data_IF_368417475308
#
_entry.id   IF_368417475308
#
_cell.length_a   1.000
_cell.length_b   1.000
_cell.length_c   1.000
_cell.angle_alpha   90.00
_cell.angle_beta   90.00
_cell.angle_gamma   90.00
#
_symmetry.space_group_name_H-M   'P 1'
#
loop_
_entity.id
_entity.type
_entity.pdbx_description
1 polymer ?
#
# COMPACT_ATOMS: atom_id res chain seq x y z
N UNK A 1 -19.66 -11.80 22.32
CA UNK A 1 -19.10 -10.58 22.31
C UNK A 1 -19.87 -9.79 22.87
N UNK A 2 -18.66 -8.60 24.07
CA UNK A 2 -18.92 -7.12 24.28
C UNK A 2 -20.35 -6.22 23.18
N UNK A 3 -20.72 -5.96 24.16
CA UNK A 3 -21.98 -4.75 22.98
C UNK A 3 -21.27 -3.79 22.35
N UNK A 4 -20.14 -3.24 22.50
CA UNK A 4 -18.61 -2.60 21.71
C UNK A 4 -17.51 -2.97 21.75
N UNK A 5 -17.53 -4.08 21.43
CA UNK A 5 -15.98 -4.86 21.31
C UNK A 5 -15.17 -4.01 20.94
N UNK A 6 -13.86 -3.91 21.45
CA UNK A 6 -12.39 -3.38 20.76
C UNK A 6 -11.39 -3.67 20.50
N UNK A 7 -11.51 -4.05 18.89
CA UNK A 7 -10.66 -4.97 17.72
C UNK A 7 -8.77 -3.82 18.04
N UNK A 8 -7.92 -4.48 18.35
CA UNK A 8 -6.67 -4.02 18.13
C UNK A 8 -6.17 -4.39 16.65
N UNK A 9 -5.80 -3.88 15.51
CA UNK A 9 -4.88 -4.24 14.56
C UNK A 9 -3.50 -3.53 14.42
N UNK A 10 -2.46 -4.46 14.49
CA UNK A 10 -1.31 -4.10 14.41
C UNK A 10 -0.66 -4.86 13.27
N UNK A 11 -0.40 -3.36 12.85
CA UNK A 11 0.47 -3.37 11.05
C UNK A 11 1.71 -2.03 11.08
N UNK A 12 2.61 -2.67 11.64
CA UNK A 12 3.81 -1.61 11.64
C UNK A 12 4.37 -2.28 10.57
N UNK A 13 4.61 -2.38 9.59
CA UNK A 13 5.23 -3.26 8.16
C UNK A 13 5.78 -1.75 7.28
N UNK A 14 5.86 -1.83 6.13
CA UNK A 14 6.06 -1.18 4.93
C UNK A 14 4.53 -0.41 4.58
N UNK A 15 4.63 1.09 4.46
CA UNK A 15 3.47 1.71 3.78
C UNK A 15 2.50 0.95 3.24
N UNK A 16 2.87 0.09 2.10
CA UNK A 16 2.54 -0.69 1.54
C UNK A 16 1.14 -1.80 1.96
N UNK A 17 2.11 -2.44 3.04
CA UNK A 17 1.17 -3.44 4.01
C UNK A 17 0.28 -2.62 4.66
N UNK A 18 0.56 -1.19 5.37
CA UNK A 18 -0.56 -0.72 6.32
C UNK A 18 -1.55 -0.63 5.15
N UNK A 19 -1.28 0.48 4.04
CA UNK A 19 -2.59 0.29 3.27
C UNK A 19 -3.55 -0.64 3.03
N UNK A 20 -2.76 -1.97 2.66
CA UNK A 20 -3.79 -2.94 2.87
C UNK A 20 -4.26 -4.05 3.94
N UNK A 21 -3.70 -3.53 5.67
CA UNK A 21 -4.12 -3.84 6.69
C UNK A 21 -5.05 -2.30 6.80
N UNK A 22 -5.67 -1.51 6.17
CA UNK A 22 -6.96 -0.55 6.45
C UNK A 22 -7.89 -1.67 5.74
N UNK A 23 -8.08 -2.60 4.99
CA UNK A 23 -8.96 -3.09 4.60
C UNK A 23 -9.15 -4.23 5.39
N UNK A 24 -8.97 -4.36 6.45
CA UNK A 24 -9.35 -5.43 7.51
C UNK A 24 -9.55 -4.50 8.74
N UNK A 25 -9.23 -3.00 8.88
CA UNK A 25 -10.55 -2.01 9.55
C UNK A 25 -11.75 -2.00 9.19
N UNK A 26 -11.62 -1.76 7.75
CA UNK A 26 -13.31 -1.88 7.25
C UNK A 26 -13.77 -2.63 7.09
N UNK A 27 -13.12 -3.65 6.57
CA UNK A 27 -14.24 -5.43 7.29
C UNK A 27 -15.00 -5.23 8.43
N UNK A 28 -13.98 -4.72 9.55
CA UNK A 28 -14.18 -5.42 10.69
C UNK A 28 -15.55 -4.11 11.12
N UNK A 29 -15.41 -3.10 10.77
CA UNK A 29 -16.31 -1.50 11.14
C UNK A 29 -17.67 -2.04 9.93
N UNK A 30 -17.30 -1.93 9.35
CA UNK A 30 -18.69 -2.79 8.09
C UNK A 30 -19.31 -4.18 8.42
N UNK A 31 -18.80 -4.95 9.25
CA UNK A 31 -19.16 -6.29 9.58
C UNK A 31 -20.09 -5.98 10.81
N UNK A 32 -19.10 -5.57 11.90
CA UNK A 32 -19.80 -5.11 13.52
C UNK A 32 -19.13 -3.66 13.32
N UNK A 33 -20.73 -2.55 13.10
CA UNK A 33 -20.61 -1.35 13.49
C UNK A 33 -20.49 -0.74 14.88
N UNK A 34 -20.73 -1.20 15.61
CA UNK A 34 -20.63 -1.03 17.27
C UNK A 34 -19.20 -1.35 17.62
N UNK A 35 -17.77 -1.93 16.71
CA UNK A 35 -16.96 -2.28 17.13
C UNK A 35 -16.00 -1.10 17.45
N UNK A 36 -15.39 -0.80 18.48
CA UNK A 36 -14.31 -0.19 18.33
C UNK A 36 -12.78 -0.68 17.34
N UNK A 37 -12.22 0.30 16.47
CA UNK A 37 -10.96 0.00 16.29
C UNK A 37 -10.13 0.41 16.57
N UNK A 38 -8.79 -0.15 17.15
CA UNK A 38 -7.21 0.49 17.72
C UNK A 38 -6.46 -0.09 16.03
N UNK A 39 -5.84 1.11 15.58
CA UNK A 39 -4.86 0.65 14.84
C UNK A 39 -3.19 1.26 14.91
N UNK A 40 -2.14 0.13 14.81
CA UNK A 40 -1.44 0.38 15.70
C UNK A 40 -0.47 0.63 14.09
N UNK A 41 0.45 1.64 14.40
CA UNK A 41 0.98 2.04 12.75
C UNK A 41 2.18 2.37 12.83
N UNK A 42 2.87 2.97 12.31
CA UNK A 42 4.42 3.82 12.07
C UNK A 42 4.20 5.17 11.94
N UNK A 43 5.05 6.25 12.42
CA UNK A 43 4.67 7.85 12.06
C UNK A 43 4.51 7.89 10.83
N UNK A 44 5.48 7.52 9.77
CA UNK A 44 5.46 7.86 8.38
C UNK A 44 3.85 7.54 7.51
N UNK A 45 3.41 6.89 8.00
CA UNK A 45 1.44 6.40 8.18
C UNK A 45 0.64 6.83 9.37
N UNK A 46 1.20 7.79 9.87
CA UNK A 46 0.17 8.32 10.99
C UNK A 46 -1.16 9.01 10.01
N UNK A 47 -0.30 9.60 9.13
CA UNK A 47 -1.51 10.74 7.97
C UNK A 47 -2.31 9.93 7.70
N UNK A 48 -2.51 8.57 6.83
CA UNK A 48 -2.79 7.93 6.27
C UNK A 48 -3.99 7.62 7.27
N UNK A 49 -3.52 6.60 8.07
CA UNK A 49 -4.16 6.30 9.26
C UNK A 49 -5.59 7.02 10.15
N UNK A 50 -4.94 8.13 10.53
CA UNK A 50 -5.77 9.19 10.88
C UNK A 50 -6.81 9.44 10.44
N UNK A 51 -6.86 9.54 8.89
CA UNK A 51 -8.01 10.44 7.65
C UNK A 51 -8.42 8.76 7.09
N UNK A 52 -8.62 7.63 7.93
CA UNK A 52 -9.03 6.43 7.51
C UNK A 52 -10.31 6.02 8.61
N UNK A 53 -11.63 6.05 7.58
CA UNK A 53 -12.92 6.78 8.29
C UNK A 53 -13.29 5.30 8.84
N UNK A 54 -12.59 4.44 9.01
CA UNK A 54 -12.97 2.95 9.59
C UNK A 54 -12.64 2.91 11.41
N UNK A 55 -11.23 3.65 11.09
CA UNK A 55 -10.18 3.54 12.72
C UNK A 55 -10.98 4.45 13.33
N UNK A 56 -11.21 3.95 14.87
CA UNK A 56 -11.98 4.96 16.57
C UNK A 56 -10.61 5.23 16.33
N UNK A 57 -9.54 4.39 16.78
CA UNK A 57 -8.17 5.43 17.39
C UNK A 57 -6.94 5.01 17.03
N UNK A 58 -5.79 5.47 16.69
CA UNK A 58 -4.37 5.28 16.17
C UNK A 58 -3.75 5.73 17.24
N UNK A 59 -2.57 4.47 17.32
CA UNK A 59 -1.65 4.29 18.05
C UNK A 59 -0.10 4.49 17.53
N UNK A 60 0.82 5.08 17.47
CA UNK A 60 1.85 5.24 16.45
C UNK A 60 2.90 4.60 17.61
N UNK A 61 3.38 3.45 16.73
CA UNK A 61 4.68 3.01 17.40
C UNK A 61 6.27 3.07 16.65
N UNK A 62 6.53 4.18 17.27
CA UNK A 62 7.96 4.58 16.55
C UNK A 62 9.25 3.70 17.20
N UNK A 63 9.37 2.36 16.57
CA UNK A 63 10.30 1.43 16.76
C UNK A 63 11.42 1.69 16.56
N UNK A 64 12.00 2.61 15.61
CA UNK A 64 13.50 3.09 15.66
C UNK A 64 13.59 4.57 16.36
N UNK A 65 12.71 5.35 16.54
CA UNK A 65 12.97 6.47 17.39
C UNK A 65 12.46 6.28 18.73
N UNK A 66 11.37 7.11 19.24
CA UNK A 66 10.92 7.31 20.53
C UNK A 66 10.61 5.77 20.91
N UNK A 67 10.06 4.44 20.63
CA UNK A 67 9.67 3.36 21.47
C UNK A 67 11.11 2.42 20.58
N UNK A 68 11.93 2.97 20.83
CA UNK A 68 13.35 1.58 20.78
C UNK A 68 13.45 0.97 21.75
N UNK A 69 13.79 -0.90 21.76
CA UNK A 69 14.20 -1.58 22.43
C UNK A 69 12.79 -2.10 23.44
N UNK A 70 12.84 -2.67 24.95
CA UNK A 70 12.17 -3.76 25.11
C UNK A 70 11.30 -2.36 25.80
N UNK A 71 11.57 -1.16 26.54
CA UNK A 71 10.89 -0.31 27.10
C UNK A 71 9.89 0.73 26.33
N UNK A 72 10.59 0.86 24.81
CA UNK A 72 9.05 1.04 24.23
C UNK A 72 8.23 -0.25 23.84
N UNK A 73 8.36 -1.05 23.64
CA UNK A 73 7.36 -2.32 23.57
C UNK A 73 6.23 -1.96 24.92
N UNK A 74 7.23 -2.14 26.54
CA UNK A 74 6.10 -1.37 26.92
C UNK A 74 5.44 -0.41 27.72
N UNK A 75 5.92 0.45 27.00
CA UNK A 75 4.84 1.65 26.52
C UNK A 75 4.43 1.42 25.69
N UNK A 76 4.11 0.85 24.53
CA UNK A 76 2.63 0.63 23.89
C UNK A 76 1.97 -0.48 24.33
N UNK A 77 2.64 -1.52 24.72
CA UNK A 77 1.73 -2.30 25.17
C UNK A 77 1.03 -1.51 26.71
N UNK A 78 0.94 -1.29 27.39
CA UNK A 78 0.48 -0.48 28.23
C UNK A 78 -0.57 0.65 27.85
N UNK A 79 -0.24 1.55 26.61
CA UNK A 79 -1.27 2.19 26.10
C UNK A 79 -2.14 1.54 25.59
N UNK A 80 -1.74 0.28 24.67
CA UNK A 80 -2.93 -0.58 24.41
C UNK A 80 -3.94 -0.95 25.28
N UNK A 81 -3.16 -1.47 26.43
CA UNK A 81 -3.83 -1.96 27.46
C UNK A 81 -5.18 -1.51 28.06
N UNK A 82 -4.99 -0.12 28.14
CA UNK A 82 -6.49 1.13 28.25
C UNK A 82 -7.30 0.71 27.64
N UNK A 83 -7.61 0.42 26.72
CA UNK A 83 -8.47 -0.11 25.65
C UNK A 83 -9.60 -1.20 26.01
N UNK A 84 -8.69 -2.09 26.61
CA UNK A 84 -9.57 -3.30 27.28
C UNK A 84 -9.71 -4.20 26.17
N UNK A 85 -8.71 -4.69 25.19
CA UNK A 85 -9.06 -5.27 23.64
C UNK A 85 -9.58 -6.19 23.82
N UNK A 86 -10.89 -6.64 23.09
CA UNK A 86 -11.68 -8.01 23.24
C UNK A 86 -10.61 -9.04 22.48
N UNK A 87 -9.88 -8.67 21.21
CA UNK A 87 -9.01 -9.19 20.74
C UNK A 87 -8.28 -8.43 19.61
N UNK A 88 -6.46 -8.87 19.39
CA UNK A 88 -5.76 -8.16 18.79
C UNK A 88 -5.75 -8.63 17.48
N UNK A 89 -4.98 -8.61 16.82
CA UNK A 89 -4.65 -8.85 15.00
C UNK A 89 -3.67 -8.53 14.49
N UNK A 90 -2.59 -9.54 14.62
CA UNK A 90 -1.25 -8.89 14.46
C UNK A 90 -0.97 -9.45 12.91
N UNK A 91 -1.36 -8.45 12.23
CA UNK A 91 -1.28 -8.64 10.78
C UNK A 91 0.37 -8.18 10.73
N UNK A 92 1.17 -7.64 11.01
CA UNK A 92 2.12 -7.58 10.96
C UNK A 92 3.09 -8.92 11.31
N UNK A 93 3.88 -9.70 10.49
CA UNK A 93 4.77 -10.69 10.70
C UNK A 93 5.83 -10.55 11.47
N UNK A 94 5.97 -10.29 12.72
CA UNK A 94 6.90 -10.17 13.42
C UNK A 94 7.25 -10.81 14.96
N UNK A 95 8.21 -10.95 15.42
CA UNK A 95 8.64 -11.26 16.81
C UNK A 95 8.06 -10.14 17.68
N UNK A 96 8.58 -9.19 17.31
CA UNK A 96 8.17 -7.81 18.32
C UNK A 96 6.54 -7.69 18.39
N UNK A 97 6.33 -7.62 17.31
CA UNK A 97 4.70 -7.66 17.15
C UNK A 97 3.78 -8.81 18.39
N UNK A 98 4.15 -9.70 17.80
CA UNK A 98 3.53 -11.26 18.98
C UNK A 98 4.23 -10.72 20.56
N UNK A 99 5.13 -10.28 20.88
CA UNK A 99 5.42 -10.46 22.36
C UNK A 99 4.72 -8.75 22.72
N UNK A 100 4.99 -7.65 21.73
CA UNK A 100 3.88 -6.85 21.68
C UNK A 100 2.48 -7.10 22.37
N UNK A 101 1.55 -8.54 21.71
CA UNK A 101 0.56 -8.40 21.99
C UNK A 101 0.27 -9.04 23.10
N UNK A 102 1.21 -10.18 23.79
CA UNK A 102 1.33 -10.81 25.23
C UNK A 102 1.77 -9.89 25.94
N UNK A 103 1.96 -8.10 25.66
CA UNK A 103 2.30 -7.70 26.92
C UNK A 103 0.89 -6.64 27.41
N UNK A 104 0.51 -6.96 26.45
CA UNK A 104 -1.33 -6.29 26.64
C UNK A 104 -2.33 -6.81 27.69
N UNK A 105 -2.02 -8.14 27.98
CA UNK A 105 -2.46 -8.83 28.53
C UNK A 105 -4.02 -9.47 28.15
N UNK A 106 -3.82 -9.12 26.62
CA UNK A 106 -5.33 -9.52 25.82
C UNK A 106 -5.63 -11.28 25.72
N UNK A 107 -6.36 -11.51 26.04
CA UNK A 107 -6.74 -13.06 25.98
C UNK A 107 -7.01 -13.33 24.78
N UNK A 108 -7.25 -12.80 23.46
CA UNK A 108 -7.21 -13.11 22.38
C UNK A 108 -6.13 -12.84 21.75
N UNK A 109 -4.96 -13.15 21.13
CA UNK A 109 -4.29 -12.46 20.13
C UNK A 109 -3.92 -13.68 18.78
N UNK A 110 -4.39 -13.31 17.83
CA UNK A 110 -4.30 -14.10 16.72
C UNK A 110 -3.52 -13.03 15.83
N UNK A 111 -2.70 -14.34 15.16
CA UNK A 111 -1.44 -13.92 14.16
C UNK A 111 -1.52 -15.15 12.96
N UNK A 112 -0.30 -14.98 12.07
CA UNK A 112 -0.42 -16.30 11.32
C UNK A 112 0.50 -17.60 12.28
N UNK A 113 0.85 -18.35 11.86
CA UNK A 113 1.29 -19.56 11.92
C UNK A 113 3.16 -19.36 11.25
N UNK A 114 3.81 -18.66 10.46
CA UNK A 114 4.85 -18.16 10.13
C UNK A 114 5.00 -17.29 10.62
N UNK A 115 4.54 -16.52 11.23
CA UNK A 115 5.26 -15.66 11.90
C UNK A 115 6.48 -15.88 13.28
N UNK A 116 7.12 -15.15 13.31
CA UNK A 116 8.11 -15.56 14.01
C UNK A 116 7.43 -14.84 15.33
N UNK A 117 7.81 -16.14 16.43
CA UNK A 117 6.72 -15.71 17.93
C UNK A 117 5.38 -16.63 17.35
N UNK A 118 5.33 -17.23 16.56
CA UNK A 118 3.44 -17.63 16.60
C UNK A 118 2.98 -18.14 17.73
N UNK A 119 4.03 -19.24 18.71
CA UNK A 119 3.71 -19.70 19.53
C UNK A 119 3.71 -18.57 20.82
N UNK A 120 3.37 -17.28 20.76
CA UNK A 120 3.14 -16.14 21.37
C UNK A 120 1.58 -16.11 21.66
N UNK A 121 0.81 -16.18 20.10
CA UNK A 121 -0.27 -16.10 19.88
C UNK A 121 -1.33 -17.31 21.00
N UNK A 122 -2.44 -17.07 21.32
CA UNK A 122 -3.57 -17.55 21.66
C UNK A 122 -4.31 -18.59 20.38
N UNK A 123 -4.21 -17.47 19.36
CA UNK A 123 -4.87 -18.61 17.87
C UNK A 123 -3.62 -18.17 16.90
N UNK A 124 -3.52 -19.31 15.91
CA UNK A 124 -2.72 -18.78 14.79
C UNK A 124 -3.73 -19.72 13.74
N UNK A 125 -2.90 -18.90 12.73
CA UNK A 125 -3.66 -18.83 11.56
C UNK A 125 -2.69 -19.29 10.37
N UNK A 126 -2.89 -20.36 9.29
CA UNK A 126 -2.37 -20.81 8.35
C UNK A 126 -2.10 -19.53 7.48
N UNK A 127 -0.84 -19.11 7.12
CA UNK A 127 -0.85 -17.99 5.82
C UNK A 127 -0.71 -19.02 4.73
N UNK A 128 -2.28 -19.18 3.65
CA UNK A 128 -2.18 -19.26 2.38
C UNK A 128 -1.46 -18.61 1.58
N UNK A 129 -0.75 -19.44 0.57
CA UNK A 129 0.27 -18.84 -0.78
C UNK A 129 -0.95 -18.70 -1.76
N UNK A 130 -0.51 -18.02 -3.06
CA UNK A 130 -1.63 -17.79 -4.01
C UNK A 130 -2.86 -16.81 -3.80
N UNK A 131 -2.72 -16.13 -2.66
CA UNK A 131 -3.90 -15.34 -2.74
C UNK A 131 -3.33 -13.99 -1.85
N UNK A 132 -4.30 -12.79 -2.27
CA UNK A 132 -4.30 -11.53 -2.00
C UNK A 132 -3.68 -11.75 -0.91
N UNK A 133 -2.58 -10.74 -0.28
CA UNK A 133 -2.39 -10.27 1.02
C UNK A 133 -3.85 -9.88 2.07
N UNK A 134 -5.03 -9.29 1.01
CA UNK A 134 -6.21 -8.46 1.85
C UNK A 134 -6.58 -10.32 2.31
N UNK A 135 -6.93 -10.96 2.10
CA UNK A 135 -7.93 -12.18 1.87
C UNK A 135 -6.97 -13.19 3.23
N UNK A 136 -5.93 -12.85 2.79
CA UNK A 136 -4.98 -13.69 4.51
C UNK A 136 -5.45 -12.66 5.77
N UNK A 137 -4.80 -11.54 5.91
CA UNK A 137 -5.66 -10.35 6.64
C UNK A 137 -6.97 -10.97 7.05
N UNK A 138 -7.59 -11.04 6.41
CA UNK A 138 -9.18 -11.06 6.54
C UNK A 138 -9.11 -12.94 7.51
N UNK A 139 -8.50 -13.94 6.60
CA UNK A 139 -8.62 -15.34 7.35
C UNK A 139 -8.35 -15.29 9.05
N UNK A 140 -7.39 -13.70 9.53
CA UNK A 140 -6.90 -13.68 10.94
C UNK A 140 -8.41 -13.30 11.54
N UNK A 141 -9.67 -12.32 10.57
CA UNK A 141 -10.65 -11.75 11.42
C UNK A 141 -11.58 -13.21 11.37
N UNK A 142 -11.45 -13.79 9.93
CA UNK A 142 -12.59 -15.11 10.05
C UNK A 142 -12.73 -15.86 11.15
N UNK A 143 -11.22 -16.49 11.41
CA UNK A 143 -10.51 -17.85 12.37
C UNK A 143 -11.31 -16.82 13.70
N UNK A 144 -11.73 -15.60 14.06
CA UNK A 144 -12.28 -15.01 15.78
C UNK A 144 -13.31 -14.88 15.31
N UNK A 145 -14.06 -14.35 14.07
CA UNK A 145 -15.64 -13.86 14.35
C UNK A 145 -15.94 -14.43 13.18
N UNK A 146 -16.95 -16.21 14.28
CA UNK A 146 -17.15 -17.24 13.21
C UNK A 146 -18.56 -16.80 12.88
N UNK A 147 -19.15 -15.94 14.15
CA UNK A 147 -21.23 -15.71 13.53
C UNK A 147 -21.49 -14.75 12.94
N UNK A 148 -20.36 -13.95 12.31
CA UNK A 148 -20.81 -12.70 11.74
C UNK A 148 -20.71 -12.77 10.31
N UNK A 149 -21.31 -12.33 9.57
CA UNK A 149 -21.19 -12.35 7.60
C UNK A 149 -20.01 -10.93 7.45
N UNK A 150 -19.08 -11.51 7.11
CA UNK A 150 -17.73 -10.24 6.74
C UNK A 150 -18.28 -9.88 5.70
N UNK A 151 -18.51 -8.64 5.35
CA UNK A 151 -18.69 -7.47 4.53
C UNK A 151 -17.71 -7.00 3.72
N UNK A 152 -17.19 -7.36 2.63
CA UNK A 152 -16.02 -6.88 1.88
C UNK A 152 -15.95 -5.43 1.04
N UNK A 153 -15.63 -4.89 1.61
CA UNK A 153 -15.61 -3.47 1.50
C UNK A 153 -14.23 -2.65 1.43
N UNK A 154 -13.71 -1.45 0.48
CA UNK A 154 -12.68 -0.66 0.51
C UNK A 154 -12.91 0.42 1.51
N UNK A 155 -11.65 0.45 2.34
CA UNK A 155 -11.49 1.09 2.91
C UNK A 155 -11.41 3.06 2.67
N UNK A 156 -12.23 4.02 3.31
CA UNK A 156 -12.72 5.45 2.93
C UNK A 156 -11.43 5.94 3.50
N UNK A 157 -11.03 6.84 3.05
CA UNK A 157 -10.01 8.10 2.83
C UNK A 157 -10.43 9.07 2.99
N UNK A 158 -10.45 10.19 3.99
CA UNK A 158 -10.85 10.85 3.55
C UNK A 158 -10.08 12.03 3.14
N UNK A 159 -10.81 12.81 2.02
CA UNK A 159 -9.63 13.68 1.07
C UNK A 159 -9.00 14.96 2.03
N UNK A 160 -7.73 15.09 1.38
CA UNK A 160 -7.15 16.48 2.42
C UNK A 160 -6.77 16.89 1.18
N UNK A 161 -8.27 18.06 1.11
CA UNK A 161 -8.18 19.32 -0.15
C UNK A 161 -7.36 20.36 0.19
N UNK A 162 -6.28 20.40 1.34
CA UNK A 162 -5.41 21.38 1.75
C UNK A 162 -4.01 21.42 0.86
N UNK A 163 -3.92 20.76 -0.55
CA UNK A 163 -2.84 20.85 -1.36
C UNK A 163 -3.35 21.21 -2.67
N UNK A 164 -3.26 22.59 -2.77
CA UNK A 164 -3.42 23.31 -3.81
C UNK A 164 -2.32 23.09 -4.65
N UNK A 165 -2.35 21.87 -5.41
CA UNK A 165 -0.95 21.89 -6.66
C UNK A 165 -1.92 22.37 -7.45
N UNK A 166 -0.85 23.75 -8.26
CA UNK A 166 -1.46 24.26 -9.46
C UNK A 166 -0.65 23.57 -10.38
N UNK A 167 -1.96 21.91 -10.61
CA UNK A 167 -1.80 21.26 -11.92
C UNK A 167 -2.83 21.76 -12.71
N UNK A 168 -2.52 21.60 -13.91
CA UNK A 168 -3.60 22.09 -15.06
C UNK A 168 -4.25 20.25 -15.00
N UNK A 169 -5.62 20.20 -14.95
CA UNK A 169 -6.10 18.95 -14.74
C UNK A 169 -7.23 19.30 -15.76
N UNK A 170 -7.30 19.90 -16.86
CA UNK A 170 -8.54 20.37 -17.56
C UNK A 170 -8.75 18.92 -18.53
N UNK A 171 -7.62 18.29 -18.93
CA UNK A 171 -7.70 17.03 -19.84
C UNK A 171 -7.50 15.55 -18.84
N UNK A 172 -7.03 16.26 -17.63
CA UNK A 172 -6.64 14.53 -16.63
C UNK A 172 -5.60 14.49 -16.25
N UNK A 173 -4.87 13.83 -15.30
CA UNK A 173 -3.72 13.67 -14.72
C UNK A 173 -3.53 12.00 -14.90
N UNK A 174 -2.36 11.98 -15.36
CA UNK A 174 -1.56 10.56 -15.17
C UNK A 174 -0.45 11.10 -14.20
N UNK A 175 -0.17 10.30 -13.21
CA UNK A 175 0.59 9.80 -12.63
C UNK A 175 2.05 8.66 -12.69
N UNK A 176 3.34 9.42 -12.27
CA UNK A 176 4.62 8.44 -12.56
C UNK A 176 4.90 8.05 -11.30
N UNK A 177 4.91 6.74 -10.70
CA UNK A 177 6.15 6.16 -9.34
C UNK A 177 7.19 5.29 -9.57
N UNK A 178 7.93 6.25 -9.88
CA UNK A 178 9.12 5.62 -10.53
C UNK A 178 10.40 5.18 -9.37
N UNK A 179 10.06 5.92 -8.18
CA UNK A 179 10.87 5.11 -6.87
C UNK A 179 10.37 3.55 -6.68
N UNK A 180 11.35 2.99 -5.63
CA UNK A 180 10.82 1.68 -4.99
C UNK A 180 11.80 1.71 -3.89
N UNK A 181 12.00 1.05 -2.28
CA UNK A 181 12.78 0.69 -1.79
C UNK A 181 13.98 -0.18 -2.23
N UNK A 182 13.40 -1.42 -3.45
CA UNK A 182 14.39 -1.95 -3.90
C UNK A 182 14.93 -1.60 -5.42
N UNK A 183 16.00 -1.11 -5.48
CA UNK A 183 16.63 -1.38 -6.88
C UNK A 183 16.25 -1.80 -7.69
N UNK A 184 16.43 -3.52 -7.39
CA UNK A 184 15.71 -4.59 -8.80
C UNK A 184 14.42 -4.14 -8.96
N UNK A 185 13.71 -3.59 -8.54
CA UNK A 185 12.26 -2.86 -9.08
C UNK A 185 12.22 -2.40 -9.52
N UNK A 186 13.29 -1.42 -9.55
CA UNK A 186 12.82 -0.35 -10.54
C UNK A 186 13.02 -0.36 -11.77
N UNK A 187 12.44 0.08 -12.75
CA UNK A 187 11.94 0.20 -14.17
C UNK A 187 12.94 1.62 -14.61
N UNK A 188 13.76 0.79 -15.92
CA UNK A 188 14.91 1.72 -16.06
C UNK A 188 14.64 3.41 -16.18
N UNK A 189 15.29 4.20 -15.60
CA UNK A 189 15.22 5.78 -16.00
C UNK A 189 15.05 5.79 -17.44
N UNK A 190 15.73 5.70 -18.47
CA UNK A 190 15.66 5.67 -19.33
C UNK A 190 14.61 5.48 -20.49
N UNK A 191 13.74 4.52 -19.93
CA UNK A 191 12.21 3.91 -20.05
C UNK A 191 11.15 5.02 -19.67
N UNK A 192 11.21 5.51 -18.57
CA UNK A 192 10.52 6.59 -18.14
C UNK A 192 10.33 8.35 -18.41
N UNK A 193 11.83 8.32 -19.21
CA UNK A 193 11.55 9.62 -19.79
C UNK A 193 11.20 9.08 -20.91
N UNK A 194 11.54 8.07 -21.68
CA UNK A 194 10.78 7.58 -23.02
C UNK A 194 9.45 7.84 -22.90
N UNK A 195 8.73 7.19 -22.09
CA UNK A 195 7.39 7.52 -21.64
C UNK A 195 6.61 8.44 -20.98
N UNK A 196 7.28 9.55 -20.31
CA UNK A 196 6.81 10.71 -20.35
C UNK A 196 7.16 11.69 -21.74
N UNK A 197 8.05 11.40 -22.60
CA UNK A 197 8.34 12.34 -23.95
C UNK A 197 7.24 11.90 -25.05
N UNK A 198 6.56 10.48 -24.49
CA UNK A 198 5.77 9.96 -25.53
C UNK A 198 3.91 10.26 -25.17
N UNK A 199 4.05 10.56 -23.69
CA UNK A 199 2.61 11.02 -23.11
C UNK A 199 2.71 12.61 -23.39
N UNK A 200 3.69 13.43 -23.39
CA UNK A 200 3.36 14.69 -23.82
C UNK A 200 3.16 15.05 -25.16
N UNK A 201 4.02 14.52 -26.25
CA UNK A 201 4.03 14.84 -27.47
C UNK A 201 2.75 14.28 -28.28
N UNK A 202 1.90 13.17 -27.57
CA UNK A 202 0.77 12.38 -28.50
C UNK A 202 0.08 12.57 -27.67
N UNK A 203 -0.45 12.93 -26.31
CA UNK A 203 -1.28 13.21 -25.43
C UNK A 203 -1.54 14.51 -25.12
N UNK A 204 -2.96 15.03 -24.35
CA UNK A 204 -3.02 16.42 -23.94
C UNK A 204 -3.13 16.55 -22.04
N UNK A 205 -2.98 15.07 -21.42
CA UNK A 205 -2.54 14.93 -20.27
C UNK A 205 -1.18 15.79 -19.22
N UNK A 206 -1.65 15.77 -18.07
CA UNK A 206 -0.86 16.42 -17.24
C UNK A 206 -0.18 15.28 -16.33
N UNK A 207 1.15 15.07 -16.45
CA UNK A 207 1.94 14.23 -15.81
C UNK A 207 2.57 14.30 -14.94
N UNK A 208 2.29 13.70 -13.68
CA UNK A 208 2.91 13.55 -12.29
C UNK A 208 3.42 13.03 -11.80
N UNK A 209 4.65 13.48 -11.45
CA UNK A 209 5.95 12.15 -10.66
C UNK A 209 5.54 12.33 -9.08
N UNK A 210 5.67 10.94 -8.98
CA UNK A 210 5.15 10.86 -7.30
C UNK A 210 6.61 10.46 -6.64
N UNK A 211 6.88 10.24 -5.30
CA UNK A 211 7.41 9.60 -4.42
C UNK A 211 8.01 10.06 -3.15
N UNK A 212 9.09 9.65 -2.53
CA UNK A 212 9.56 9.92 -1.29
C UNK A 212 10.21 11.04 -1.14
N UNK A 213 10.87 11.46 -0.46
CA UNK A 213 12.02 12.80 -0.80
C UNK A 213 13.30 12.46 -1.13
N UNK A 214 13.43 10.62 -1.14
CA UNK A 214 15.00 9.89 -1.47
C UNK A 214 14.53 9.93 -3.13
N UNK A 215 13.25 9.64 -3.70
CA UNK A 215 12.89 9.65 -5.02
C UNK A 215 12.77 11.20 -5.80
N UNK A 216 13.10 12.22 -5.07
CA UNK A 216 13.10 12.98 -5.49
C UNK A 216 14.10 13.46 -6.77
N UNK A 217 15.47 12.95 -6.98
CA UNK A 217 16.41 13.13 -7.52
C UNK A 217 16.04 12.30 -8.47
N UNK A 218 15.64 11.06 -8.79
CA UNK A 218 15.39 10.38 -9.43
C UNK A 218 13.81 10.81 -10.45
N UNK A 219 13.31 10.95 -10.26
CA UNK A 219 12.13 12.06 -10.37
C UNK A 219 12.61 13.26 -11.46
N UNK A 220 13.53 13.95 -10.67
CA UNK A 220 14.24 15.03 -11.40
C UNK A 220 14.84 14.69 -12.78
N UNK A 221 15.45 13.59 -12.37
CA UNK A 221 16.40 13.40 -13.17
C UNK A 221 15.59 12.45 -15.01
N UNK A 222 14.37 12.12 -14.46
CA UNK A 222 13.11 11.17 -15.48
C UNK A 222 12.61 12.21 -16.50
N UNK A 223 12.68 14.04 -15.93
CA UNK A 223 12.35 14.81 -16.58
C UNK A 223 13.46 15.37 -17.72
N UNK A 224 13.33 15.42 -19.02
CA UNK A 224 14.31 15.75 -19.82
C UNK A 224 14.35 17.14 -20.22
N UNK A 225 13.18 18.03 -20.38
CA UNK A 225 13.10 19.43 -20.25
C UNK A 225 11.40 19.68 -19.57
N UNK A 226 11.88 21.12 -19.03
CA UNK A 226 10.82 21.59 -18.43
C UNK A 226 9.60 21.91 -19.43
N UNK A 227 8.27 21.46 -18.87
CA UNK A 227 7.13 21.45 -19.30
C UNK A 227 5.99 21.83 -18.29
N UNK A 228 5.03 22.40 -18.73
CA UNK A 228 4.22 23.01 -18.33
C UNK A 228 2.98 22.20 -17.66
N UNK A 229 2.88 21.31 -18.15
CA UNK A 229 2.27 20.10 -18.22
C UNK A 229 3.02 18.55 -17.21
N UNK A 230 4.24 19.28 -16.98
CA UNK A 230 4.98 17.94 -16.29
C UNK A 230 5.68 18.62 -14.81
N UNK A 231 4.87 17.82 -13.81
CA UNK A 231 5.33 18.39 -12.16
C UNK A 231 6.33 17.09 -11.19
N UNK A 232 6.95 17.48 -10.74
CA UNK A 232 7.68 17.22 -9.82
C UNK A 232 6.86 17.44 -8.34
N UNK A 233 6.21 16.34 -8.12
CA UNK A 233 5.64 16.77 -6.10
C UNK A 233 6.17 15.09 -5.38
N UNK A 234 7.62 14.86 -5.73
CA UNK A 234 8.65 13.64 -4.68
C UNK A 234 8.53 14.47 -3.72
N UNK A 235 8.35 13.47 -2.32
CA UNK A 235 8.14 14.49 -1.32
C UNK A 235 7.75 15.55 -0.54
N UNK A 236 6.73 16.13 -1.34
CA UNK A 236 6.01 17.10 -1.03
C UNK A 236 4.53 16.79 -0.75
N UNK A 237 4.06 15.62 -1.04
CA UNK A 237 2.42 15.41 -0.52
C UNK A 237 3.13 14.59 0.93
N UNK A 238 1.98 14.74 1.23
CA UNK A 238 1.97 13.28 2.55
C UNK A 238 0.90 12.05 1.90
N UNK A 239 1.20 11.09 2.74
CA UNK A 239 0.06 9.93 1.99
C UNK A 239 -1.21 10.01 1.80
N UNK A 240 -2.13 10.92 2.34
CA UNK A 240 -3.17 11.45 2.34
C UNK A 240 -3.45 11.87 0.86
N UNK A 241 -2.35 13.40 1.10
CA UNK A 241 -2.55 13.53 -0.20
C UNK A 241 -2.07 13.05 -1.21
N UNK A 242 -1.38 12.15 -1.25
CA UNK A 242 -0.45 11.50 -2.65
C UNK A 242 -2.08 10.58 -3.01
N UNK A 243 -3.21 9.88 -1.63
CA UNK A 243 -4.52 9.31 -2.26
C UNK A 243 -5.66 10.02 -2.14
N UNK A 244 -5.81 11.57 -2.68
CA UNK A 244 -6.04 12.28 -2.63
C UNK A 244 -6.06 12.78 -4.37
N UNK A 245 -4.68 12.82 -4.29
CA UNK A 245 -4.24 13.15 -6.15
C UNK A 245 -4.71 11.84 -6.49
N UNK A 246 -4.71 10.74 -6.46
CA UNK A 246 -4.66 9.32 -6.93
C UNK A 246 -5.59 9.20 -7.87
N UNK A 247 -7.37 9.55 -6.13
CA UNK A 247 -8.71 9.68 -6.61
C UNK A 247 -8.90 10.21 -7.95
N UNK A 248 -7.83 11.31 -8.57
CA UNK A 248 -8.80 12.14 -9.25
C UNK A 248 -8.12 12.18 -10.46
N UNK A 249 -6.72 10.85 -10.74
CA UNK A 249 -5.91 11.01 -11.54
C UNK A 249 -6.61 9.69 -12.99
N UNK A 250 -6.46 9.58 -13.56
CA UNK A 250 -6.73 8.48 -14.98
C UNK A 250 -6.31 7.42 -14.52
N UNK A 251 -4.61 7.50 -14.21
CA UNK A 251 -4.18 6.18 -14.20
C UNK A 251 -2.80 6.14 -13.40
N UNK A 252 -2.40 5.18 -12.21
CA UNK A 252 -1.08 5.75 -12.28
C UNK A 252 -0.46 4.06 -12.62
N UNK A 253 1.01 5.08 -12.90
CA UNK A 253 2.20 3.73 -13.68
C UNK A 253 3.14 3.65 -12.59
N UNK A 254 3.35 2.14 -11.78
CA UNK A 254 3.82 2.49 -10.92
C UNK A 254 4.78 0.82 -10.90
N UNK A 255 6.20 0.95 -10.12
CA UNK A 255 6.92 -0.14 -9.95
C UNK A 255 6.25 -1.18 -8.87
N UNK A 256 5.83 -2.26 -8.55
CA UNK A 256 5.51 -3.63 -7.48
C UNK A 256 5.97 -2.56 -6.10
N UNK A 257 5.78 -1.35 -5.75
CA UNK A 257 5.58 -0.59 -4.40
C UNK A 257 4.79 -0.19 -3.78
N UNK A 258 4.85 0.60 -2.88
CA UNK A 258 3.74 1.24 -2.27
C UNK A 258 2.50 2.01 -2.63
N UNK A 259 2.65 2.69 -3.95
CA UNK A 259 1.82 3.39 -4.54
C UNK A 259 0.99 2.90 -5.42
N UNK A 260 1.18 1.18 -5.40
CA UNK A 260 0.25 0.77 -5.95
C UNK A 260 -0.88 0.44 -4.87
N UNK A 261 -0.64 -0.01 -3.57
CA UNK A 261 -1.48 0.06 -2.62
C UNK A 261 -2.55 1.30 -1.91
N UNK A 262 -1.15 2.31 -2.32
CA UNK A 262 -2.18 3.83 -2.47
C UNK A 262 -3.26 4.01 -3.45
N UNK A 263 -3.16 3.44 -4.77
CA UNK A 263 -3.66 3.71 -6.20
C UNK A 263 -5.40 2.80 -5.57
N UNK A 264 -5.27 1.80 -4.82
CA UNK A 264 -6.02 1.04 -4.28
C UNK A 264 -6.89 1.58 -3.24
N UNK A 265 -6.65 2.01 -2.70
CA UNK A 265 -7.26 2.79 -1.71
C UNK A 265 -7.81 4.04 -2.24
N UNK A 266 -7.28 4.76 -3.56
CA UNK A 266 -8.03 5.97 -4.36
C UNK A 266 -8.45 5.76 -5.06
N UNK A 267 -8.94 3.92 -5.44
CA UNK A 267 -9.73 3.10 -6.77
C UNK A 267 -9.27 4.11 -8.03
N UNK A 268 -7.97 4.47 -7.89
CA UNK A 268 -7.54 4.79 -9.42
C UNK A 268 -6.82 3.16 -10.07
N UNK A 269 -7.31 3.36 -11.09
CA UNK A 269 -6.46 2.26 -12.33
C UNK A 269 -5.09 2.10 -12.03
N UNK A 270 -4.19 1.27 -12.57
CA UNK A 270 -2.65 0.93 -12.16
C UNK A 270 -2.17 0.13 -13.04
N UNK A 271 -1.17 0.39 -13.54
CA UNK A 271 -0.52 -0.21 -14.26
C UNK A 271 1.19 -0.66 -13.63
N UNK A 272 0.90 -1.65 -12.99
CA UNK A 272 2.05 -2.35 -12.08
C UNK A 272 3.42 -3.02 -12.96
N UNK A 273 4.60 -2.13 -12.64
CA UNK A 273 5.63 -3.40 -13.44
C UNK A 273 6.04 -4.31 -12.83
N UNK A 274 6.06 -5.25 -12.92
CA UNK A 274 6.69 -6.81 -12.03
C UNK A 274 8.15 -7.12 -12.19
N UNK A 275 9.30 -6.60 -11.92
CA UNK A 275 10.30 -7.22 -12.58
C UNK A 275 10.92 -8.04 -11.61
N UNK A 276 11.58 -8.11 -10.77
CA UNK A 276 12.21 -9.31 -9.46
C UNK A 276 11.36 -10.73 -8.85
N UNK A 277 9.95 -10.01 -7.90
CA UNK A 277 8.66 -10.48 -7.95
C UNK A 277 7.96 -10.77 -8.88
N UNK A 278 6.65 -11.36 -8.38
CA UNK A 278 5.42 -12.02 -8.60
C UNK A 278 4.43 -11.73 -8.29
N UNK A 279 3.18 -11.24 -8.97
CA UNK A 279 1.73 -10.85 -8.85
C UNK A 279 1.45 -12.16 -7.87
N UNK A 280 1.52 -13.31 -7.84
CA UNK A 280 0.74 -14.32 -6.90
C UNK A 280 1.40 -14.49 -5.52
N UNK A 281 2.28 -13.36 -5.22
CA UNK A 281 2.96 -13.04 -3.64
C UNK A 281 1.55 -12.34 -3.11
N UNK A 282 0.71 -12.36 -3.85
CA UNK A 282 -0.64 -11.58 -3.09
C UNK A 282 -0.66 -9.87 -2.98
N UNK A 283 0.85 -9.25 -3.50
CA UNK A 283 0.67 -7.96 -3.64
C UNK A 283 0.08 -7.20 -4.91
N UNK A 284 -0.75 -7.55 -5.92
CA UNK A 284 -1.11 -6.90 -7.07
C UNK A 284 -1.76 -5.41 -6.67
N UNK A 285 -2.31 -5.05 -7.40
CA UNK A 285 -3.56 -3.91 -7.63
C UNK A 285 -4.75 -4.25 -7.25
N UNK A 286 -5.39 -3.61 -6.80
CA UNK A 286 -6.85 -4.04 -6.51
C UNK A 286 -7.65 -2.99 -7.03
N UNK A 287 -7.99 -1.66 -7.51
CA UNK A 287 -8.79 -0.55 -8.32
C UNK A 287 -8.94 -1.41 -9.79
N UNK A 288 -10.33 -1.43 -10.14
CA UNK A 288 -10.77 -2.18 -11.10
C UNK A 288 -9.81 -0.96 -12.63
N UNK A 289 -9.71 -2.26 -13.45
CA UNK A 289 -9.39 -1.40 -14.84
C UNK A 289 -7.65 -1.62 -14.55
N UNK A 290 -7.05 -2.12 -13.45
CA UNK A 290 -5.65 -2.41 -13.30
C UNK A 290 -5.45 -3.44 -14.15
N UNK A 291 -3.70 -3.02 -14.92
CA UNK A 291 -3.52 -3.91 -15.58
C UNK A 291 -1.89 -4.47 -14.48
N UNK A 292 -1.48 -5.46 -14.81
CA UNK A 292 -0.07 -5.99 -14.40
C UNK A 292 0.96 -6.24 -15.80
N UNK A 293 2.08 -5.70 -15.92
CA UNK A 293 2.80 -6.16 -17.20
C UNK A 293 4.24 -6.94 -15.92
N UNK A 294 4.69 -7.51 -16.92
CA UNK A 294 5.42 -8.50 -16.18
C UNK A 294 6.70 -9.63 -17.44
N UNK A 295 7.62 -9.94 -17.47
CA UNK A 295 8.01 -11.05 -18.49
C UNK A 295 8.33 -11.98 -18.16
N UNK A 296 8.58 -13.50 -18.89
CA UNK A 296 8.17 -14.56 -18.32
C UNK A 296 9.71 -15.00 -18.42
N UNK A 297 10.65 -15.18 -17.53
CA UNK A 297 12.20 -14.87 -17.04
C UNK A 297 12.30 -16.46 -16.43
N UNK A 298 13.27 -17.55 -17.07
CA UNK A 298 13.40 -18.38 -15.76
C UNK A 298 14.25 -17.88 -14.56
N UNK A 299 14.98 -17.08 -14.39
CA UNK A 299 15.14 -16.08 -13.36
C UNK A 299 13.96 -15.67 -11.98
N UNK A 300 13.01 -15.78 -12.79
CA UNK A 300 11.86 -14.83 -11.94
C UNK A 300 10.84 -15.93 -10.71
N UNK A 301 10.76 -15.60 -9.96
CA UNK A 301 10.92 -14.85 -9.11
C UNK A 301 12.30 -14.79 -8.71
N UNK A 302 13.14 -13.76 -8.24
CA UNK A 302 14.43 -13.93 -7.50
C UNK A 302 13.84 -13.78 -6.52
N UNK A 303 13.10 -12.95 -5.49
CA UNK A 303 13.17 -12.80 -4.12
C UNK A 303 11.37 -12.36 -4.48
N UNK A 304 11.32 -12.68 -3.05
CA UNK A 304 9.81 -12.18 -2.20
C UNK A 304 9.66 -10.46 -2.09
N UNK A 305 10.81 -9.64 -1.89
CA UNK A 305 10.27 -8.23 -1.60
C UNK A 305 11.27 -7.72 -2.71
N UNK A 306 12.25 -7.92 -3.90
CA UNK A 306 13.27 -7.68 -4.16
C UNK A 306 14.45 -7.35 -3.52
N UNK A 307 15.42 -6.56 -4.32
CA UNK A 307 17.24 -6.61 -3.71
C UNK A 307 17.92 -5.37 -4.12
N UNK A 308 18.83 -4.88 -3.71
CA UNK A 308 19.24 -3.72 -4.17
C UNK A 308 20.26 -3.68 -5.33
N UNK A 309 20.81 -5.40 -5.75
CA UNK A 309 21.58 -5.50 -6.77
C UNK A 309 20.54 -6.85 -7.56
N UNK A 310 20.88 -6.94 -8.72
CA UNK A 310 20.09 -7.90 -9.60
C UNK A 310 20.83 -9.41 -9.30
N UNK A 311 20.61 -10.64 -8.83
CA UNK A 311 21.59 -11.38 -8.53
C UNK A 311 22.94 -11.87 -9.91
N UNK A 312 22.00 -12.16 -10.95
CA UNK A 312 22.16 -12.20 -12.45
C UNK A 312 22.95 -10.61 -13.27
N UNK A 313 22.95 -9.99 -12.29
CA UNK A 313 23.88 -8.23 -13.18
C UNK A 313 23.18 -8.05 -14.31
N UNK A 314 22.18 -8.69 -14.91
CA UNK A 314 21.33 -8.10 -15.87
C UNK A 314 20.35 -7.65 -16.08
N UNK A 315 19.22 -7.37 -14.90
CA UNK A 315 18.34 -6.32 -14.36
C UNK A 315 16.79 -7.02 -15.86
N UNK A 316 17.00 -7.77 -16.66
CA UNK A 316 16.65 -8.29 -18.10
C UNK A 316 15.01 -8.07 -17.49
N UNK A 317 14.83 -8.24 -16.51
CA UNK A 317 13.13 -8.63 -16.22
C UNK A 317 12.40 -6.70 -16.43
N UNK A 318 13.23 -5.88 -16.02
CA UNK A 318 12.74 -4.46 -15.55
C UNK A 318 13.11 -3.84 -17.27
N UNK A 319 14.42 -3.97 -18.19
CA UNK A 319 14.58 -3.44 -18.97
C UNK A 319 13.65 -4.28 -20.54
N UNK A 320 12.88 -5.20 -20.22
CA UNK A 320 12.71 -6.10 -21.37
C UNK A 320 10.74 -5.63 -21.58
N UNK A 321 10.40 -4.40 -20.02
CA UNK A 321 9.35 -3.65 -20.31
C UNK A 321 9.21 -2.93 -21.57
N UNK A 322 9.00 -2.40 -22.39
CA UNK A 322 9.59 -1.48 -23.25
C UNK A 322 8.36 -0.49 -23.08
N UNK A 323 9.19 0.93 -23.03
CA UNK A 323 7.88 2.36 -22.37
C UNK A 323 6.67 2.72 -24.28
N UNK A 324 7.10 1.71 -24.95
CA UNK A 324 5.73 2.01 -26.06
C UNK A 324 4.76 1.05 -25.58
N UNK A 325 4.86 -0.20 -24.97
CA UNK A 325 4.08 -1.24 -24.35
C UNK A 325 3.21 -0.52 -23.50
N UNK A 326 3.76 0.24 -22.33
CA UNK A 326 3.51 0.73 -21.21
C UNK A 326 2.44 2.10 -21.97
N UNK A 327 2.72 2.61 -22.70
CA UNK A 327 2.17 4.22 -23.22
C UNK A 327 1.10 3.02 -23.73
N UNK A 328 0.94 2.58 -24.64
CA UNK A 328 -0.22 1.42 -25.10
C UNK A 328 -1.30 1.14 -24.05
N UNK A 329 -0.90 0.35 -22.94
CA UNK A 329 -1.57 0.32 -22.06
C UNK A 329 -2.11 1.40 -21.21
N UNK A 330 -1.55 2.21 -21.53
CA UNK A 330 -2.00 3.71 -20.37
C UNK A 330 -3.22 4.30 -21.23
N UNK A 331 -3.46 4.44 -22.77
CA UNK A 331 -4.54 4.81 -23.59
C UNK A 331 -5.47 3.73 -23.51
N UNK A 332 -5.33 2.23 -23.33
CA UNK A 332 -6.27 1.16 -23.28
C UNK A 332 -6.99 1.15 -21.81
N UNK A 333 -6.64 1.68 -20.88
CA UNK A 333 -7.02 1.92 -19.37
C UNK A 333 -7.55 3.11 -19.41
N UNK A 334 -7.59 4.41 -19.91
CA UNK A 334 -7.83 5.62 -20.27
C UNK A 334 -9.27 5.70 -20.66
N UNK A 335 -9.29 4.69 -21.77
CA UNK A 335 -10.60 4.80 -23.46
C UNK A 335 -11.60 3.63 -22.87
N UNK A 336 -11.02 2.81 -21.88
CA UNK A 336 -11.67 1.77 -20.66
C UNK A 336 -12.59 2.64 -19.81
N UNK A 337 -12.14 3.24 -18.92
CA UNK A 337 -12.74 4.31 -18.24
C UNK A 337 -13.44 5.62 -18.38
N UNK A 338 -13.46 6.17 -19.70
CA UNK A 338 -14.43 6.38 -20.10
C UNK A 338 -16.11 6.09 -20.50
N UNK A 339 -15.97 4.93 -21.01
CA UNK A 339 -16.82 4.02 -21.02
C UNK A 339 -17.65 3.55 -19.71
N UNK A 340 -16.70 3.18 -18.81
CA UNK A 340 -17.37 2.73 -17.56
C UNK A 340 -16.87 3.84 -16.61
N UNK A 341 -17.54 4.98 -16.42
CA UNK A 341 -17.47 5.75 -15.05
C UNK A 341 -17.30 5.32 -13.88
N UNK A 342 -16.05 5.77 -12.98
CA UNK A 342 -16.06 4.90 -11.32
C UNK A 342 -17.49 5.35 -10.84
N UNK A 343 -17.71 4.68 -10.31
CA UNK A 343 -18.82 4.63 -8.96
C UNK A 343 -17.88 5.02 -7.67
N UNK A 344 -18.46 6.44 -7.11
CA UNK A 344 -17.86 7.53 -5.91
C UNK A 344 -17.94 6.25 -4.54
#
# INVERSE_FOLDING_TARGET
MRPNPVFVLIQTGFIGDIALGLYSASLLKESIPSCIIVFVTIPIAEDLVLHAQHIDHTVIYDKRGKHKGIKGILQIAHELSKYTPEAIFCIHRSFRTALLSVLTHCTHRIGFTISPGSFLYSHSVQYRKNCHEIERNQDLIESYIKDVKLKKTTPIITQDHNVTLDIDSEHGIIVIAPGSAWNTKRWPETHIRSLINSLIEQTEYSIVLIGSKQDKDLCESSILFEHTRIHNVAGLLSLTQTVSLLSISKVLISNDSAPVHLASLAHCPTIALFGPTHPAFGFGPLALNSLIIQKDLPCRPCSIHGQKECPLQHHVCMQTIQPQEVYTKVLEIISNTQSHPRNP
#
